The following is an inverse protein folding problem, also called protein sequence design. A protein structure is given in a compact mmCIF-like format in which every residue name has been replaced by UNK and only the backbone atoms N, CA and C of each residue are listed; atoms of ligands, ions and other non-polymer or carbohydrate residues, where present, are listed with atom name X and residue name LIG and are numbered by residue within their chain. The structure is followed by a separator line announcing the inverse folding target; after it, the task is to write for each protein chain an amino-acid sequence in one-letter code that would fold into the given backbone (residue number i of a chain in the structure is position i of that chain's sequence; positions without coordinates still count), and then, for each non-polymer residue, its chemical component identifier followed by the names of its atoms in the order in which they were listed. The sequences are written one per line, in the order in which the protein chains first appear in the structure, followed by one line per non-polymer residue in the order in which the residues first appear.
data_IF_393510690255
#
_entry.id   IF_393510690255
#
_cell.length_a   1.000
_cell.length_b   1.000
_cell.length_c   1.000
_cell.angle_alpha   90.00
_cell.angle_beta   90.00
_cell.angle_gamma   90.00
#
_symmetry.space_group_name_H-M   'P 1'
#
loop_
_entity.id
_entity.type
_entity.pdbx_description
1 polymer ?
#
# COMPACT_ATOMS: atom_id res chain seq x y z
N UNK A 1 6.78 4.64 -30.53
CA UNK A 1 5.26 4.30 -30.06
C UNK A 1 6.21 4.72 -28.18
N UNK A 2 5.06 5.63 -27.67
CA UNK A 2 5.27 5.31 -26.26
C UNK A 2 4.88 4.64 -25.68
N UNK A 3 4.92 3.81 -24.56
CA UNK A 3 4.93 3.11 -23.18
C UNK A 3 4.21 3.90 -22.50
N UNK A 4 2.99 3.54 -22.21
CA UNK A 4 2.01 4.43 -21.12
C UNK A 4 1.00 3.13 -20.60
N UNK A 5 2.04 1.95 -20.66
CA UNK A 5 1.43 0.97 -19.17
C UNK A 5 1.52 1.88 -17.88
N UNK A 6 0.53 1.38 -17.23
CA UNK A 6 0.54 1.91 -15.97
C UNK A 6 0.11 3.70 -16.08
N UNK A 7 -0.40 4.36 -17.09
CA UNK A 7 -0.66 5.54 -17.01
C UNK A 7 -2.20 5.48 -17.15
N UNK A 8 -3.23 6.00 -16.61
CA UNK A 8 -4.62 6.71 -16.13
C UNK A 8 -4.69 8.02 -16.73
N UNK A 9 -5.65 8.09 -17.63
CA UNK A 9 -6.36 9.61 -17.34
C UNK A 9 -6.49 10.71 -16.51
N UNK A 10 -6.76 10.31 -15.26
CA UNK A 10 -7.22 11.10 -14.30
C UNK A 10 -6.29 11.26 -13.00
N UNK A 11 -5.55 9.62 -12.98
CA UNK A 11 -4.75 9.34 -11.49
C UNK A 11 -3.21 9.65 -11.95
N UNK A 12 -2.62 9.88 -13.08
CA UNK A 12 -1.55 10.13 -13.30
C UNK A 12 -1.02 8.32 -13.54
N UNK A 13 0.52 7.92 -13.28
CA UNK A 13 0.77 6.88 -13.11
C UNK A 13 0.50 5.80 -12.44
N UNK A 14 0.15 5.05 -12.16
CA UNK A 14 -0.52 4.11 -11.36
C UNK A 14 0.97 2.73 -11.63
N UNK A 15 1.05 1.97 -10.39
CA UNK A 15 0.88 0.48 -9.78
C UNK A 15 0.47 0.08 -8.91
N UNK A 16 0.33 -1.74 -9.40
CA UNK A 16 0.13 -2.18 -8.13
C UNK A 16 0.70 -4.16 -8.61
N UNK A 17 0.48 -4.05 -6.72
CA UNK A 17 1.14 -5.71 -6.77
C UNK A 17 -0.20 -6.49 -5.84
N UNK A 18 0.03 -7.75 -6.20
CA UNK A 18 -0.49 -8.71 -4.67
C UNK A 18 -0.10 -10.15 -4.60
N UNK A 19 -0.71 -10.58 -3.42
CA UNK A 19 -0.02 -11.82 -3.46
C UNK A 19 -1.47 -12.74 -1.83
N UNK A 20 -1.44 -14.10 -2.57
CA UNK A 20 -2.49 -14.57 -1.49
C UNK A 20 -1.13 -15.68 -0.56
N UNK A 21 -1.85 -14.91 0.59
CA UNK A 21 -1.30 -15.54 1.81
C UNK A 21 -2.10 -16.79 2.57
N UNK A 22 -1.44 -17.50 3.29
CA UNK A 22 -2.41 -19.18 3.96
C UNK A 22 -3.09 -18.29 4.92
N UNK A 23 -3.00 -16.91 5.51
CA UNK A 23 -3.49 -16.45 6.66
C UNK A 23 -5.02 -16.41 6.65
N UNK A 24 -5.65 -16.34 7.48
CA UNK A 24 -7.19 -15.58 7.98
C UNK A 24 -7.38 -14.20 7.30
N UNK A 25 -7.93 -13.61 6.82
CA UNK A 25 -8.55 -12.28 6.41
C UNK A 25 -8.03 -11.46 7.24
N UNK A 26 -8.87 -11.71 8.73
CA UNK A 26 -8.77 -10.86 10.09
C UNK A 26 -7.43 -10.82 10.33
N UNK A 27 -6.55 -12.28 10.33
CA UNK A 27 -5.10 -11.87 10.70
C UNK A 27 -4.23 -11.36 9.85
N UNK A 28 -4.60 -11.56 8.97
CA UNK A 28 -3.55 -10.82 7.66
C UNK A 28 -4.65 -8.91 8.36
N UNK A 29 -5.37 -8.39 7.85
CA UNK A 29 -5.71 -6.63 8.38
C UNK A 29 -5.17 -6.33 9.46
N UNK A 30 -5.13 -7.09 10.86
CA UNK A 30 -4.09 -7.02 12.13
C UNK A 30 -2.90 -6.74 11.80
N UNK A 31 -2.22 -7.72 11.14
CA UNK A 31 -1.12 -7.75 10.80
C UNK A 31 -0.58 -6.25 9.94
N UNK A 32 -1.19 -5.99 9.26
CA UNK A 32 -1.52 -4.63 8.34
C UNK A 32 -1.48 -3.56 9.10
N UNK A 33 -2.15 -3.44 9.47
CA UNK A 33 -2.06 -2.14 10.59
C UNK A 33 -2.14 -2.32 11.99
N UNK A 34 -0.85 -3.35 12.15
CA UNK A 34 0.22 -2.86 13.43
C UNK A 34 1.76 -3.30 13.22
N UNK A 35 1.98 -4.48 13.52
CA UNK A 35 3.33 -4.77 13.29
C UNK A 35 3.52 -4.69 11.97
N UNK A 36 3.25 -4.95 10.79
CA UNK A 36 3.06 -4.20 9.12
C UNK A 36 3.09 -3.53 8.99
N UNK A 37 3.01 -2.18 9.88
CA UNK A 37 2.80 -1.14 9.14
C UNK A 37 3.99 -0.60 8.80
N UNK A 38 5.35 -0.64 9.62
CA UNK A 38 6.89 -0.44 8.90
C UNK A 38 6.94 -0.91 7.94
N UNK A 39 6.40 -1.81 7.08
CA UNK A 39 6.88 -2.33 5.96
C UNK A 39 6.34 -2.03 5.02
N UNK A 40 4.96 -1.56 5.10
CA UNK A 40 4.33 -0.42 3.83
C UNK A 40 3.99 0.59 4.12
N UNK A 41 3.82 1.70 4.98
CA UNK A 41 3.56 2.45 5.45
C UNK A 41 4.33 3.48 5.58
N UNK A 42 5.14 3.14 6.36
CA UNK A 42 6.09 3.93 7.42
C UNK A 42 6.89 3.80 9.15
N UNK A 43 7.55 4.35 9.65
CA UNK A 43 8.17 3.82 10.46
C UNK A 43 7.13 4.29 11.78
N UNK A 44 6.25 3.38 12.32
CA UNK A 44 4.94 3.98 13.02
C UNK A 44 4.61 2.12 13.23
N UNK A 45 3.64 2.85 14.49
CA UNK A 45 3.15 1.74 15.70
C UNK A 45 1.46 1.93 15.27
N UNK A 46 1.04 2.87 15.03
CA UNK A 46 0.07 2.91 14.87
C UNK A 46 -0.67 3.65 13.38
N UNK A 47 -1.67 4.00 13.10
CA UNK A 47 -2.48 4.73 12.01
C UNK A 47 -4.00 5.06 12.49
N UNK A 48 -4.13 5.98 12.25
CA UNK A 48 -5.83 5.94 12.48
C UNK A 48 -6.53 5.74 11.47
N UNK A 49 -7.76 5.72 11.51
CA UNK A 49 -8.85 4.61 11.08
C UNK A 49 -9.91 5.55 10.11
N UNK A 50 -9.67 6.81 10.73
CA UNK A 50 -11.03 7.77 10.63
C UNK A 50 -10.43 8.71 9.23
N UNK A 51 -11.44 8.48 8.32
CA UNK A 51 -11.17 9.49 7.19
C UNK A 51 -11.24 10.87 7.33
N UNK A 52 -9.88 11.42 7.01
CA UNK A 52 -9.92 13.08 7.61
C UNK A 52 -8.75 12.76 8.09
N UNK A 53 -8.44 12.06 9.10
CA UNK A 53 -6.95 11.96 9.84
C UNK A 53 -5.96 12.25 9.07
N UNK A 54 -4.93 12.66 9.59
CA UNK A 54 -3.51 12.67 9.10
C UNK A 54 -2.70 12.53 10.32
N UNK A 55 -1.70 11.26 9.18
CA UNK A 55 -0.78 10.92 9.97
C UNK A 55 1.15 11.18 9.55
N UNK A 56 1.64 10.78 10.49
CA UNK A 56 3.25 11.14 10.27
C UNK A 56 4.07 10.18 10.80
N UNK A 57 4.63 9.45 10.01
CA UNK A 57 5.58 8.51 10.31
C UNK A 57 6.95 9.11 11.04
N UNK A 58 7.73 8.13 12.10
CA UNK A 58 9.09 8.59 12.26
C UNK A 58 10.13 9.03 11.44
N UNK A 59 10.13 8.01 10.03
CA UNK A 59 10.74 8.54 8.97
C UNK A 59 10.47 9.09 7.76
N UNK A 60 9.28 10.27 8.75
CA UNK A 60 9.33 11.45 7.77
C UNK A 60 8.10 10.70 6.39
N UNK A 61 6.99 9.92 6.57
CA UNK A 61 6.41 9.64 5.64
C UNK A 61 5.19 10.48 6.42
N UNK A 62 4.06 11.42 5.26
CA UNK A 62 2.77 11.65 5.73
C UNK A 62 2.12 11.33 4.77
N UNK A 63 0.34 11.72 5.17
CA UNK A 63 -0.61 11.60 4.55
C UNK A 63 -1.96 11.74 5.39
N UNK A 64 -3.05 11.13 4.73
CA UNK A 64 -4.29 11.62 5.24
C UNK A 64 -5.23 10.28 4.90
N UNK A 65 -5.64 10.01 5.64
CA UNK A 65 -6.81 8.72 5.51
C UNK A 65 -8.01 9.40 4.20
N UNK A 66 -8.54 8.56 3.53
CA UNK A 66 -8.96 8.95 2.34
C UNK A 66 -10.36 7.72 2.60
N UNK A 67 -10.31 6.47 2.95
CA UNK A 67 -11.51 5.98 3.33
C UNK A 67 -10.74 4.91 3.98
N UNK A 68 -11.92 4.07 5.01
CA UNK A 68 -11.78 2.90 5.75
C UNK A 68 -12.11 1.91 5.71
N UNK A 69 -12.40 0.60 5.47
CA UNK A 69 -13.25 -0.37 5.40
C UNK A 69 -12.58 -1.57 6.12
N UNK A 70 -13.10 -1.46 7.90
CA UNK A 70 -12.68 -2.78 8.10
C UNK A 70 -11.93 -4.22 7.88
N UNK A 71 -11.37 -5.26 7.69
CA UNK A 71 -11.04 -5.87 7.01
C UNK A 71 -11.23 -6.00 5.88
N UNK A 72 -11.20 -4.80 4.74
CA UNK A 72 -11.23 -4.56 3.35
C UNK A 72 -9.89 -4.00 2.92
N UNK A 73 -10.28 -2.73 2.89
CA UNK A 73 -9.73 -1.44 2.37
C UNK A 73 -9.02 -0.34 3.19
N UNK A 74 -7.94 0.20 2.97
CA UNK A 74 -7.79 1.58 3.20
C UNK A 74 -7.16 2.46 2.13
N UNK A 75 -7.62 3.62 2.20
CA UNK A 75 -7.05 4.32 0.99
C UNK A 75 -6.44 5.76 1.45
N UNK A 76 -5.54 6.27 1.13
CA UNK A 76 -4.95 7.10 1.81
C UNK A 76 -3.77 8.06 1.13
N UNK A 77 -3.43 9.26 1.20
CA UNK A 77 -2.42 9.82 0.36
C UNK A 77 -0.88 9.68 1.47
N UNK A 78 0.24 9.30 0.40
CA UNK A 78 1.11 8.52 1.06
C UNK A 78 2.39 9.64 0.36
N UNK A 79 3.48 10.31 1.25
CA UNK A 79 4.25 11.21 0.71
C UNK A 79 5.85 11.35 1.65
N UNK A 80 7.02 10.63 1.10
CA UNK A 80 8.13 10.47 1.76
C UNK A 80 8.38 11.84 1.83
N UNK A 81 9.02 12.55 2.81
CA UNK A 81 9.59 13.54 3.04
C UNK A 81 10.75 14.19 1.73
N UNK A 82 11.16 13.46 0.98
CA UNK A 82 12.19 13.49 -0.15
C UNK A 82 11.27 13.55 -1.46
N UNK A 83 10.10 13.36 -1.18
CA UNK A 83 9.39 13.69 -2.79
C UNK A 83 8.25 15.19 -2.90
N UNK A 84 8.62 15.89 -3.76
CA UNK A 84 7.88 16.61 -3.83
C UNK A 84 6.58 16.86 -4.19
N UNK A 85 5.45 15.73 -4.08
CA UNK A 85 4.20 15.89 -4.68
C UNK A 85 4.01 14.05 -3.60
N UNK A 86 2.47 14.06 -3.08
CA UNK A 86 1.52 12.97 -2.63
C UNK A 86 1.44 12.08 -3.83
N UNK A 87 0.94 10.97 -3.19
CA UNK A 87 0.61 9.98 -3.78
C UNK A 87 -0.66 9.35 -3.30
N UNK A 88 -1.39 8.75 -4.07
CA UNK A 88 -2.78 7.82 -3.51
C UNK A 88 -2.15 6.38 -2.89
N UNK A 89 -2.22 6.01 -1.94
CA UNK A 89 -1.81 4.79 -1.71
C UNK A 89 -3.32 3.76 -0.97
N UNK A 90 -3.21 2.30 -1.65
CA UNK A 90 -4.11 1.88 -1.56
C UNK A 90 -4.21 0.38 -1.14
N UNK A 91 -4.48 0.06 0.05
CA UNK A 91 -4.47 -1.58 0.59
C UNK A 91 -5.93 -2.16 0.77
N UNK A 92 -5.79 -3.66 -0.03
CA UNK A 92 -7.49 -4.37 -0.17
C UNK A 92 -6.97 -5.52 0.14
N UNK A 93 -7.50 -6.16 1.07
CA UNK A 93 -7.59 -7.51 1.88
C UNK A 93 -9.23 -8.32 0.82
N UNK A 94 -8.99 -9.01 0.61
CA UNK A 94 -9.90 -10.12 0.15
C UNK A 94 -9.78 -11.65 0.43
N UNK A 95 -10.45 -12.58 0.46
CA UNK A 95 -10.97 -13.99 0.59
C UNK A 95 -10.23 -14.49 -0.82
N UNK A 96 -9.60 -15.21 -0.68
CA UNK A 96 -9.26 -16.20 -1.83
C UNK A 96 -9.65 -17.73 -1.41
N UNK A 97 -9.80 -18.81 -2.63
CA UNK A 97 -9.79 -20.30 -2.41
C UNK A 97 -8.53 -20.89 -1.26
N UNK A 98 -7.60 -20.36 -1.91
CA UNK A 98 -6.76 -21.00 -0.29
C UNK A 98 -6.18 -19.87 0.55
N UNK A 99 -6.60 -18.39 1.05
CA UNK A 99 -6.51 -17.84 2.14
C UNK A 99 -6.91 -16.49 1.89
N UNK A 100 -6.05 -15.90 2.06
CA UNK A 100 -6.34 -13.79 1.83
C UNK A 100 -5.45 -13.43 0.75
N UNK A 101 -6.07 -12.22 -0.20
CA UNK A 101 -5.14 -12.22 -0.96
C UNK A 101 -5.21 -10.73 -1.09
N UNK A 102 -4.13 -9.85 -0.96
CA UNK A 102 -3.15 -8.93 -0.47
C UNK A 102 -3.21 -7.83 -1.42
N UNK A 103 -3.56 -6.42 -1.73
CA UNK A 103 -2.81 -6.09 -3.44
C UNK A 103 -2.39 -4.38 -2.33
N UNK A 104 -1.47 -4.42 -3.21
CA UNK A 104 -1.11 -2.65 -2.68
C UNK A 104 -1.21 -2.25 -4.27
N UNK A 105 -2.46 -0.67 -4.41
CA UNK A 105 -2.04 0.13 -5.28
C UNK A 105 -1.59 1.09 -4.94
N UNK A 106 -0.77 2.20 -5.87
CA UNK A 106 -0.35 3.48 -5.84
C UNK A 106 -0.97 3.98 -7.24
N UNK A 107 -1.39 5.33 -6.59
CA UNK A 107 -1.69 6.05 -7.95
C UNK A 107 -1.08 7.57 -8.01
N UNK A 108 -1.10 8.35 -8.90
CA UNK A 108 -0.45 9.68 -8.74
C UNK A 108 0.95 9.80 -8.95
N UNK A 109 1.49 8.45 -9.41
CA UNK A 109 2.69 8.73 -9.55
C UNK A 109 3.69 9.50 -10.96
N UNK A 110 3.89 10.50 -10.55
CA UNK A 110 5.14 11.31 -11.65
C UNK A 110 5.28 11.15 -13.04
N UNK A 111 5.81 10.20 -13.29
CA UNK A 111 5.90 9.56 -14.64
C UNK A 111 6.34 8.19 -14.36
N UNK A 112 7.11 7.54 -15.70
CA UNK A 112 7.08 6.33 -15.75
C UNK A 112 8.40 5.53 -15.15
N UNK A 113 9.36 6.65 -15.14
CA UNK A 113 10.40 6.03 -13.89
C UNK A 113 10.06 5.77 -12.51
N UNK A 114 9.43 6.95 -12.01
CA UNK A 114 9.18 6.58 -10.71
C UNK A 114 7.76 5.43 -10.74
N UNK A 115 7.29 5.28 -11.30
CA UNK A 115 6.20 3.58 -11.44
C UNK A 115 7.53 2.64 -11.43
N UNK A 116 8.12 2.90 -12.16
CA UNK A 116 9.18 1.76 -12.19
C UNK A 116 10.16 1.24 -10.85
N UNK A 117 10.26 2.66 -10.21
CA UNK A 117 11.05 2.37 -8.85
C UNK A 117 10.13 1.84 -7.90
N UNK A 118 8.67 2.52 -7.89
CA UNK A 118 7.82 1.80 -6.60
C UNK A 118 7.19 0.32 -7.79
N UNK A 119 7.39 -0.09 -8.65
CA UNK A 119 6.77 -1.33 -8.96
C UNK A 119 8.06 -2.02 -8.54
N UNK A 120 9.09 -2.28 -8.27
CA UNK A 120 10.61 -2.63 -7.47
C UNK A 120 10.08 -2.52 -5.96
N UNK A 121 9.83 -1.09 -5.59
CA UNK A 121 9.56 -1.36 -4.00
C UNK A 121 8.57 -2.22 -3.82
N UNK A 122 7.51 -2.07 -4.21
CA UNK A 122 6.37 -2.67 -3.81
C UNK A 122 6.58 -4.04 -3.95
N UNK A 123 7.06 -4.96 -4.88
CA UNK A 123 7.25 -6.06 -4.93
C UNK A 123 8.03 -6.70 -3.88
N UNK A 124 9.08 -5.84 -3.28
CA UNK A 124 10.04 -6.04 -2.16
C UNK A 124 8.63 -6.18 -0.78
N UNK A 125 7.96 -4.96 -0.74
CA UNK A 125 7.11 -5.17 0.25
C UNK A 125 6.22 -6.13 0.56
N UNK A 126 5.76 -6.43 -0.38
CA UNK A 126 4.67 -7.42 -0.73
C UNK A 126 5.11 -9.53 -0.33
N UNK A 127 6.33 -9.19 -0.96
CA UNK A 127 6.96 -10.36 -0.98
C UNK A 127 7.00 -10.75 1.14
N UNK A 128 8.14 -9.12 1.24
CA UNK A 128 8.25 -9.55 2.60
C UNK A 128 7.08 -9.71 3.49
N UNK A 129 5.94 -9.13 3.61
CA UNK A 129 4.99 -9.28 4.07
C UNK A 129 4.43 -10.59 3.97
N UNK A 130 4.24 -11.31 2.81
CA UNK A 130 4.38 -12.33 2.60
C UNK A 130 4.99 -13.44 3.00
N UNK A 131 5.72 -13.19 2.97
CA UNK A 131 6.79 -14.41 4.16
C UNK A 131 6.51 -14.23 5.94
N UNK A 132 6.08 -12.91 6.29
CA UNK A 132 5.74 -12.76 7.91
C UNK A 132 4.32 -13.36 8.23
N UNK A 133 3.53 -13.60 7.12
CA UNK A 133 1.98 -14.12 7.12
C UNK A 133 2.48 -15.62 6.41
N UNK A 134 3.60 -16.55 6.58
CA UNK A 134 3.60 -17.81 6.68
C UNK A 134 3.81 -17.63 5.05
N UNK A 135 3.94 -17.35 3.91
CA UNK A 135 3.94 -18.07 2.80
C UNK A 135 5.36 -17.84 2.26
N UNK A 136 5.55 -19.44 1.52
CA UNK A 136 6.75 -19.63 1.18
C UNK A 136 7.34 -19.05 -0.36
#
# INVERSE_FOLDING_TARGET
MSDTTGKTKDAGWEVGVRKTVPASGPSVWNFLLGEGLPLWLGDTDELPTEKGKAYATRDKVRGTVKAYIENYRIRLTWQPSDWPHDTTLQLTVKASATGTTIAIHQEKLADREERRLMLGHWKSVIDHIAGELGAA
#
